data_IF_578627140151
#
_entry.id   IF_578627140151
#
_cell.length_a   1.000
_cell.length_b   1.000
_cell.length_c   1.000
_cell.angle_alpha   90.00
_cell.angle_beta   90.00
_cell.angle_gamma   90.00
#
_symmetry.space_group_name_H-M   'P 1'
#
loop_
_entity.id
_entity.type
_entity.pdbx_description
1 polymer ?
#
# COMPACT_ATOMS: atom_id res chain seq x y z
N UNK A 1 6.54 -22.41 -0.78
CA UNK A 1 7.62 -22.18 -1.02
C UNK A 1 7.91 -21.51 -2.16
N UNK A 2 8.81 -20.52 -2.46
CA UNK A 2 9.08 -19.94 -3.61
C UNK A 2 11.10 -19.97 -3.90
N UNK A 3 11.52 -20.42 -4.67
CA UNK A 3 12.91 -20.50 -5.17
C UNK A 3 13.05 -20.10 -6.39
N UNK A 4 14.09 -18.93 -6.24
CA UNK A 4 14.35 -17.89 -7.44
C UNK A 4 16.29 -18.19 -7.47
N UNK A 5 16.10 -18.95 -8.65
CA UNK A 5 17.33 -19.34 -9.38
C UNK A 5 18.53 -18.32 -10.23
N UNK A 6 19.74 -17.85 -9.50
CA UNK A 6 20.34 -17.00 -10.33
C UNK A 6 21.15 -17.53 -10.72
N UNK A 7 21.90 -16.68 -12.04
CA UNK A 7 23.23 -17.04 -12.85
C UNK A 7 23.86 -15.46 -12.14
N UNK A 8 25.60 -15.76 -12.75
CA UNK A 8 26.36 -14.82 -12.35
C UNK A 8 25.78 -13.69 -13.01
N UNK A 9 25.45 -13.81 -14.11
CA UNK A 9 24.26 -12.35 -14.43
C UNK A 9 23.48 -11.80 -14.03
N UNK A 10 22.46 -12.63 -14.00
CA UNK A 10 21.67 -12.29 -12.56
C UNK A 10 21.96 -11.62 -11.39
N UNK A 11 23.09 -11.83 -10.97
CA UNK A 11 23.39 -10.88 -9.66
C UNK A 11 23.55 -9.87 -9.96
N UNK A 12 24.21 -9.36 -11.14
CA UNK A 12 24.75 -8.30 -11.40
C UNK A 12 23.52 -7.08 -11.72
N UNK A 13 22.24 -7.91 -12.09
CA UNK A 13 20.84 -7.48 -12.81
C UNK A 13 19.87 -7.61 -11.26
N UNK A 14 20.45 -7.17 -10.25
CA UNK A 14 19.18 -7.21 -9.25
C UNK A 14 19.30 -6.09 -8.73
N UNK A 15 17.99 -5.35 -8.62
CA UNK A 15 17.73 -3.79 -8.36
C UNK A 15 16.48 -3.93 -7.50
N UNK A 16 16.52 -3.37 -6.75
CA UNK A 16 15.17 -2.56 -5.91
C UNK A 16 14.76 -1.18 -6.89
N UNK A 17 13.11 -1.72 -6.87
CA UNK A 17 12.82 -0.06 -7.48
C UNK A 17 12.37 0.84 -6.40
N UNK A 18 13.81 2.33 -7.20
CA UNK A 18 13.87 2.85 -6.62
C UNK A 18 12.39 4.41 -6.05
N UNK A 19 11.66 3.95 -6.85
CA UNK A 19 10.15 4.50 -7.01
C UNK A 19 9.18 3.69 -7.12
N UNK A 20 8.13 4.08 -6.25
CA UNK A 20 6.55 3.39 -5.84
C UNK A 20 6.10 3.12 -7.32
N UNK A 21 5.54 1.99 -8.06
CA UNK A 21 4.86 2.19 -8.95
C UNK A 21 3.50 2.37 -9.06
N UNK A 22 2.76 2.99 -9.43
CA UNK A 22 1.26 3.53 -9.03
C UNK A 22 0.28 2.57 -9.69
N UNK A 23 0.38 1.51 -10.39
CA UNK A 23 -0.60 0.33 -11.10
C UNK A 23 0.00 -0.54 -9.88
N UNK A 24 1.05 -1.19 -9.63
CA UNK A 24 1.52 -1.79 -9.60
C UNK A 24 0.94 -2.48 -7.96
N UNK A 25 0.96 -1.50 -7.28
CA UNK A 25 0.93 -0.90 -5.42
C UNK A 25 -0.83 -1.27 -5.86
N UNK A 26 -1.69 -0.17 -6.90
CA UNK A 26 -3.00 -0.74 -7.13
C UNK A 26 -3.50 -2.12 -7.51
N UNK A 27 -2.85 -2.81 -7.69
CA UNK A 27 -3.23 -4.29 -8.21
C UNK A 27 -2.94 -5.36 -6.88
N UNK A 28 -2.06 -5.08 -6.36
CA UNK A 28 -1.60 -5.20 -4.51
C UNK A 28 -2.67 -5.26 -3.93
N UNK A 29 -2.92 -3.79 -3.89
CA UNK A 29 -4.18 -3.19 -2.98
C UNK A 29 -5.50 -4.16 -3.51
N UNK A 30 -5.95 -4.19 -4.89
CA UNK A 30 -7.23 -4.82 -5.17
C UNK A 30 -6.95 -6.22 -5.00
N UNK A 31 -5.47 -6.85 -5.82
CA UNK A 31 -5.84 -8.54 -4.96
C UNK A 31 -5.83 -8.65 -3.71
N UNK A 32 -5.84 -7.78 -2.78
CA UNK A 32 -6.09 -8.13 -1.21
C UNK A 32 -7.23 -7.94 -0.71
N UNK A 33 -8.01 -6.53 -1.50
CA UNK A 33 -9.40 -6.16 -1.12
C UNK A 33 -10.24 -7.07 -1.39
N UNK A 34 -10.03 -8.38 -2.69
CA UNK A 34 -11.03 -8.91 -3.33
C UNK A 34 -10.68 -10.68 -2.12
N UNK A 35 -9.17 -10.86 -2.03
CA UNK A 35 -8.92 -12.11 -1.12
C UNK A 35 -10.04 -12.27 0.10
N UNK A 36 -10.09 -13.69 0.17
CA UNK A 36 -11.19 -14.12 1.06
C UNK A 36 -10.14 -14.66 2.00
N UNK A 37 -9.03 -13.62 2.85
CA UNK A 37 -8.29 -14.04 3.71
C UNK A 37 -9.32 -13.29 5.12
N UNK A 38 -9.13 -14.17 6.61
CA UNK A 38 -9.25 -13.60 7.82
C UNK A 38 -8.46 -12.54 8.49
N UNK A 39 -7.42 -11.97 8.06
CA UNK A 39 -6.48 -10.83 8.22
C UNK A 39 -7.55 -9.95 9.13
N UNK A 40 -7.43 -10.02 10.78
CA UNK A 40 -8.47 -8.94 11.07
C UNK A 40 -7.98 -7.32 10.83
N UNK A 41 -6.40 -7.45 10.56
CA UNK A 41 -5.96 -5.89 10.03
C UNK A 41 -6.18 -5.34 9.06
N UNK A 42 -6.55 -6.22 7.83
CA UNK A 42 -7.14 -5.69 6.25
C UNK A 42 -8.41 -5.92 6.53
N UNK A 43 -8.91 -6.70 7.23
CA UNK A 43 -10.64 -6.94 7.00
C UNK A 43 -11.06 -5.62 7.20
N UNK A 44 -11.15 -4.34 7.87
CA UNK A 44 -11.98 -2.85 7.97
C UNK A 44 -11.18 -2.59 6.65
N UNK A 45 -10.32 -2.18 6.49
CA UNK A 45 -9.61 -1.50 5.30
C UNK A 45 -10.28 -2.59 3.85
N UNK A 46 -10.28 -3.71 3.88
CA UNK A 46 -11.15 -4.07 2.73
C UNK A 46 -12.39 -3.85 2.43
N UNK A 47 -13.22 -3.90 3.33
CA UNK A 47 -14.69 -3.62 3.51
C UNK A 47 -14.50 -2.07 2.84
N UNK A 48 -14.03 -0.70 3.17
CA UNK A 48 -13.60 0.07 3.07
C UNK A 48 -13.16 0.87 1.59
N UNK A 49 -12.06 -0.01 1.26
CA UNK A 49 -11.74 -0.55 -0.17
C UNK A 49 -12.71 -0.10 -1.43
N UNK A 50 -13.49 -1.60 -0.84
CA UNK A 50 -14.70 -1.80 -1.78
C UNK A 50 -15.85 -1.47 -1.81
N UNK A 51 -16.09 -0.86 -0.55
CA UNK A 51 -17.06 0.48 -0.59
C UNK A 51 -16.91 1.91 -1.06
N UNK A 52 -15.77 2.13 -1.59
CA UNK A 52 -15.19 3.47 -1.84
C UNK A 52 -14.73 3.28 -3.92
N UNK A 53 -14.94 2.15 -4.11
CA UNK A 53 -14.67 1.63 -5.63
C UNK A 53 -15.96 2.18 -6.26
N UNK A 54 -16.07 3.50 -7.12
CA UNK A 54 -16.78 3.66 -8.17
C UNK A 54 -17.09 2.63 -9.11
N UNK A 55 -18.70 2.60 -9.43
CA UNK A 55 -19.09 1.70 -10.91
C UNK A 55 -18.03 1.57 -11.77
N UNK A 56 -17.65 2.86 -12.28
CA UNK A 56 -16.60 2.91 -13.09
C UNK A 56 -15.13 2.10 -13.36
N UNK A 57 -14.71 1.24 -11.84
CA UNK A 57 -13.89 0.61 -11.79
C UNK A 57 -13.96 -1.26 -12.15
N UNK A 58 -15.66 -0.83 -12.06
CA UNK A 58 -16.59 -2.49 -12.23
C UNK A 58 -15.03 -3.40 -13.14
N UNK A 59 -15.19 -2.85 -14.95
CA UNK A 59 -14.74 -3.66 -15.61
C UNK A 59 -12.77 -4.34 -15.29
N UNK A 60 -12.78 -3.89 -13.64
CA UNK A 60 -11.34 -3.95 -13.23
C UNK A 60 -11.67 -5.88 -13.03
N UNK A 61 -12.73 -6.29 -12.57
CA UNK A 61 -13.20 -7.63 -12.13
C UNK A 61 -12.97 -8.42 -12.87
N UNK A 62 -13.67 -7.68 -14.66
CA UNK A 62 -13.32 -9.17 -16.23
C UNK A 62 -11.85 -9.33 -15.66
N UNK A 63 -11.14 -8.32 -15.44
CA UNK A 63 -9.98 -8.76 -15.58
C UNK A 63 -9.13 -9.72 -14.87
N UNK A 64 -10.38 -10.42 -14.26
CA UNK A 64 -9.27 -10.96 -12.80
C UNK A 64 -10.52 -12.09 -12.58
N UNK A 65 -10.89 -13.35 -13.61
CA UNK A 65 -12.07 -13.93 -13.31
C UNK A 65 -11.49 -15.10 -12.34
N UNK A 66 -10.08 -15.60 -12.39
CA UNK A 66 -9.62 -16.54 -11.80
C UNK A 66 -9.12 -15.82 -10.71
N UNK A 67 -8.91 -15.23 -10.20
CA UNK A 67 -7.79 -14.61 -9.12
C UNK A 67 -6.81 -14.18 -9.38
N UNK A 68 -6.14 -13.82 -10.76
CA UNK A 68 -5.17 -13.60 -11.05
C UNK A 68 -5.08 -12.66 -12.74
N UNK A 69 -4.89 -11.47 -12.74
CA UNK A 69 -4.36 -10.14 -13.51
C UNK A 69 -3.85 -10.72 -15.05
N UNK A 70 -4.30 -10.59 -16.24
CA UNK A 70 -2.94 -10.14 -16.82
C UNK A 70 -1.85 -9.93 -16.66
N UNK A 71 -0.32 -10.68 -16.79
CA UNK A 71 1.06 -9.48 -16.46
C UNK A 71 1.01 -8.77 -17.10
N UNK A 72 0.58 -8.39 -18.67
CA UNK A 72 0.94 -7.30 -18.81
C UNK A 72 0.44 -5.95 -18.47
N UNK A 73 -0.73 -6.02 -17.34
CA UNK A 73 -1.38 -4.73 -16.64
C UNK A 73 -0.15 -3.88 -15.69
N UNK A 74 0.42 -5.33 -15.20
CA UNK A 74 1.37 -4.95 -13.74
C UNK A 74 3.34 -4.40 -14.71
N UNK A 75 2.87 -3.06 -15.00
CA UNK A 75 4.22 -2.36 -15.12
C UNK A 75 4.97 -1.56 -14.10
N UNK A 76 6.00 -1.18 -14.55
CA UNK A 76 6.82 -0.53 -13.74
C UNK A 76 6.89 1.18 -14.02
N UNK A 77 6.21 2.08 -13.79
CA UNK A 77 6.16 2.85 -13.90
C UNK A 77 6.24 4.26 -12.82
N UNK A 78 7.04 5.49 -12.78
CA UNK A 78 6.81 6.83 -12.00
C UNK A 78 5.45 6.99 -12.10
N UNK A 79 4.61 7.02 -12.90
CA UNK A 79 3.58 8.07 -13.14
C UNK A 79 2.30 6.79 -13.53
N UNK A 80 0.88 7.43 -13.13
CA UNK A 80 0.07 6.52 -13.80
C UNK A 80 -0.38 6.63 -15.21
N UNK A 81 -0.06 7.78 -15.80
CA UNK A 81 -0.09 8.05 -17.30
C UNK A 81 1.09 7.63 -18.14
N UNK A 82 2.45 7.29 -16.93
CA UNK A 82 3.26 6.39 -18.43
C UNK A 82 3.00 5.06 -18.12
N UNK A 83 2.28 5.08 -17.03
CA UNK A 83 1.73 3.14 -17.02
C UNK A 83 0.90 3.00 -18.01
N UNK A 84 -0.06 4.11 -18.15
CA UNK A 84 -0.79 3.46 -19.12
C UNK A 84 -0.29 3.76 -20.54
N UNK A 85 0.53 4.20 -20.77
CA UNK A 85 1.33 4.33 -22.14
C UNK A 85 2.03 2.82 -22.05
N UNK A 86 2.85 2.02 -21.38
CA UNK A 86 3.56 0.87 -21.24
C UNK A 86 2.50 0.11 -21.64
N UNK A 87 1.29 -0.09 -20.84
CA UNK A 87 0.08 -1.04 -20.78
C UNK A 87 0.31 -1.30 -22.44
N UNK A 88 -0.17 -0.01 -23.07
CA UNK A 88 -1.03 0.01 -24.03
C UNK A 88 0.17 0.10 -25.17
N UNK A 89 1.25 -0.39 -24.90
CA UNK A 89 2.48 -0.40 -26.21
C UNK A 89 3.07 -2.11 -25.80
N UNK A 90 2.28 -3.07 -25.02
CA UNK A 90 2.32 -3.81 -24.65
C UNK A 90 1.94 -4.91 -26.26
N UNK A 91 3.09 -5.48 -26.41
CA UNK A 91 3.16 -6.85 -27.60
C UNK A 91 1.82 -7.17 -27.82
N UNK A 92 0.75 -7.54 -28.79
CA UNK A 92 -0.33 -7.57 -29.10
C UNK A 92 -0.38 -9.51 -28.66
N UNK A 93 0.87 -10.35 -28.96
CA UNK A 93 0.75 -11.30 -28.85
C UNK A 93 1.07 -11.76 -27.26
N UNK A 94 1.53 -11.15 -27.05
CA UNK A 94 1.70 -11.06 -24.91
C UNK A 94 0.04 -10.71 -24.80
N UNK A 95 -0.92 -9.49 -24.94
CA UNK A 95 -1.80 -9.40 -24.53
C UNK A 95 -2.82 -10.72 -24.65
N UNK A 96 -2.52 -11.45 -25.68
CA UNK A 96 -3.43 -12.56 -26.41
C UNK A 96 -2.93 -13.54 -25.44
N UNK A 97 -2.02 -13.97 -25.57
CA UNK A 97 -1.77 -14.61 -24.16
C UNK A 97 -1.84 -15.11 -22.72
N UNK A 98 -1.67 -13.70 -22.40
CA UNK A 98 -2.43 -13.25 -21.04
C UNK A 98 -3.75 -13.72 -20.96
N UNK A 99 -4.49 -12.83 -21.42
CA UNK A 99 -5.93 -13.11 -21.45
C UNK A 99 -6.43 -14.66 -22.15
N UNK A 100 -5.87 -15.22 -22.79
CA UNK A 100 -6.37 -16.67 -22.82
C UNK A 100 -6.04 -17.38 -21.57
N UNK A 101 -4.62 -16.88 -21.13
CA UNK A 101 -4.11 -17.89 -19.85
C UNK A 101 -5.09 -17.42 -18.88
N UNK A 102 -5.44 -16.37 -18.59
CA UNK A 102 -6.37 -15.84 -17.44
C UNK A 102 -8.04 -16.21 -18.09
N UNK A 103 -8.92 -16.28 -19.04
CA UNK A 103 -10.04 -16.95 -19.14
C UNK A 103 -10.09 -18.31 -19.47
N UNK A 104 -8.92 -19.32 -19.90
CA UNK A 104 -8.74 -20.45 -20.49
C UNK A 104 -9.89 -20.73 -21.44
N UNK A 105 -10.97 -21.72 -20.97
CA UNK A 105 -12.00 -21.89 -21.76
C UNK A 105 -13.15 -21.28 -21.41
N UNK A 106 -12.98 -20.36 -20.55
CA UNK A 106 -13.83 -19.39 -20.54
C UNK A 106 -14.53 -18.67 -21.61
N UNK A 107 -15.55 -17.89 -22.11
CA UNK A 107 -16.31 -17.06 -22.41
C UNK A 107 -16.24 -15.58 -21.94
N UNK A 108 -14.64 -14.76 -22.48
CA UNK A 108 -14.95 -13.37 -21.96
C UNK A 108 -15.64 -12.57 -22.18
N UNK A 109 -15.79 -11.50 -21.77
CA UNK A 109 -16.88 -10.13 -22.30
C UNK A 109 -16.34 -9.54 -23.00
N UNK A 110 -17.45 -8.91 -23.96
CA UNK A 110 -17.16 -8.02 -25.13
C UNK A 110 -16.18 -7.59 -25.58
N UNK A 111 -15.93 -6.50 -24.46
CA UNK A 111 -14.83 -5.51 -24.26
C UNK A 111 -13.34 -5.83 -23.87
N UNK A 112 -13.55 -7.40 -23.71
CA UNK A 112 -12.29 -8.09 -23.66
C UNK A 112 -11.94 -8.64 -24.53
N UNK A 113 -12.61 -9.01 -25.38
CA UNK A 113 -12.54 -9.50 -26.56
C UNK A 113 -11.57 -8.70 -27.94
N UNK A 114 -12.40 -7.45 -27.11
CA UNK A 114 -12.22 -6.27 -28.41
C UNK A 114 -10.82 -6.06 -27.99
N UNK A 115 -10.66 -6.08 -26.56
CA UNK A 115 -8.92 -6.01 -25.78
C UNK A 115 -7.96 -6.77 -26.57
N UNK A 116 -8.46 -7.96 -27.19
CA UNK A 116 -7.71 -9.34 -27.36
C UNK A 116 -7.57 -8.91 -29.02
N UNK A 117 -8.11 -8.09 -29.48
CA UNK A 117 -8.10 -7.34 -31.06
C UNK A 117 -7.30 -6.27 -31.19
N UNK A 118 -6.99 -5.30 -29.67
CA UNK A 118 -6.16 -4.54 -30.20
C UNK A 118 -7.26 -3.20 -30.43
N UNK A 119 -8.58 -3.53 -30.00
CA UNK A 119 -9.25 -2.57 -29.96
C UNK A 119 -9.57 -1.04 -29.38
N UNK A 120 -9.03 0.23 -29.93
CA UNK A 120 -9.06 1.54 -28.99
C UNK A 120 -10.17 1.78 -27.76
N UNK A 121 -10.96 1.27 -28.14
CA UNK A 121 -12.33 1.73 -27.11
C UNK A 121 -11.72 0.36 -26.12
N UNK A 122 -11.42 -0.69 -26.10
CA UNK A 122 -10.86 -1.01 -24.97
C UNK A 122 -10.35 -1.38 -24.38
N UNK A 123 -8.64 -0.48 -24.38
CA UNK A 123 -7.96 0.05 -23.68
C UNK A 123 -8.62 1.39 -23.27
N UNK A 124 -9.82 2.36 -23.71
CA UNK A 124 -9.97 3.61 -23.06
C UNK A 124 -10.69 2.22 -22.11
N UNK A 125 -11.47 1.68 -22.01
CA UNK A 125 -11.96 1.11 -21.00
C UNK A 125 -11.32 0.40 -19.63
N UNK A 126 -9.82 -0.10 -20.29
CA UNK A 126 -9.19 -0.59 -19.12
C UNK A 126 -8.43 0.91 -18.56
N UNK A 127 -8.06 1.67 -19.21
CA UNK A 127 -7.21 3.38 -18.36
C UNK A 127 -8.41 3.82 -18.10
N UNK A 128 -9.69 4.12 -18.32
CA UNK A 128 -10.95 4.36 -17.30
C UNK A 128 -10.86 4.19 -16.20
N UNK A 129 -10.91 2.22 -15.91
CA UNK A 129 -11.57 1.40 -14.60
C UNK A 129 -10.31 1.33 -13.69
N UNK A 130 -8.79 1.36 -14.37
CA UNK A 130 -7.53 1.98 -13.38
C UNK A 130 -7.73 3.11 -12.99
N UNK A 131 -7.75 4.11 -13.37
CA UNK A 131 -7.37 5.46 -13.18
C UNK A 131 -8.83 5.80 -12.15
N UNK A 132 -9.85 5.26 -11.83
CA UNK A 132 -11.17 5.51 -11.48
C UNK A 132 -10.55 4.74 -9.81
N UNK A 133 -10.17 3.48 -9.87
CA UNK A 133 -9.73 2.41 -8.96
C UNK A 133 -8.66 3.53 -7.73
N UNK A 134 -7.66 4.02 -8.74
CA UNK A 134 -6.20 4.53 -8.41
C UNK A 134 -6.89 5.96 -7.38
N UNK A 135 -7.33 6.34 -7.89
CA UNK A 135 -8.25 7.99 -7.24
C UNK A 135 -8.87 7.51 -6.08
N UNK A 136 -9.74 6.33 -6.02
CA UNK A 136 -10.69 6.51 -5.04
C UNK A 136 -9.83 5.37 -3.84
N UNK A 137 -8.69 4.55 -3.86
CA UNK A 137 -7.93 3.78 -3.43
C UNK A 137 -6.70 4.36 -3.00
N UNK A 138 -6.05 4.50 -3.44
CA UNK A 138 -4.68 5.19 -3.38
C UNK A 138 -3.91 6.74 -3.67
N UNK A 139 -5.32 6.72 -4.48
CA UNK A 139 -4.46 8.82 -4.68
C UNK A 139 -4.43 9.38 -3.41
N UNK A 140 -5.57 9.04 -2.28
CA UNK A 140 -5.62 9.71 -0.92
C UNK A 140 -4.12 9.54 0.17
N UNK A 141 -3.50 8.25 -0.14
CA UNK A 141 -2.41 7.84 0.43
C UNK A 141 -1.31 7.70 -0.38
N UNK A 142 -1.56 8.44 -1.59
CA UNK A 142 -0.15 7.98 -2.03
C UNK A 142 1.25 8.71 -1.72
N UNK A 143 1.21 10.05 -0.54
CA UNK A 143 2.21 10.66 -0.37
C UNK A 143 2.81 9.69 0.54
N UNK A 144 2.12 8.74 1.44
CA UNK A 144 2.47 8.18 2.35
C UNK A 144 3.03 6.80 1.67
N UNK A 145 2.67 6.50 0.55
CA UNK A 145 3.08 5.22 -0.11
C UNK A 145 4.45 5.40 -0.91
N UNK A 146 5.04 6.89 -1.11
CA UNK A 146 5.96 7.21 -1.61
C UNK A 146 6.88 7.71 -0.07
N UNK A 147 6.36 7.91 0.74
CA UNK A 147 7.60 8.03 2.09
C UNK A 147 7.62 6.66 2.55
N UNK A 148 7.14 6.03 2.65
CA UNK A 148 7.42 4.26 3.13
C UNK A 148 8.03 3.87 2.17
N UNK A 149 8.05 3.83 0.77
CA UNK A 149 8.71 3.10 -0.20
C UNK A 149 10.23 4.06 -0.17
N UNK A 150 10.20 5.09 0.04
CA UNK A 150 11.42 6.05 0.36
C UNK A 150 12.51 5.22 1.28
N UNK A 151 11.83 4.95 2.54
CA UNK A 151 12.54 4.68 3.74
C UNK A 151 12.87 3.08 3.63
N UNK A 152 12.15 2.38 2.54
CA UNK A 152 11.90 1.12 2.69
C UNK A 152 13.31 0.61 1.49
N UNK A 153 13.61 1.77 0.54
CA UNK A 153 14.39 1.89 -0.06
C UNK A 153 15.64 1.74 0.04
N UNK A 154 16.06 3.39 0.71
CA UNK A 154 17.33 3.12 1.64
C UNK A 154 17.73 2.10 2.89
N UNK A 155 16.73 1.87 3.59
CA UNK A 155 17.24 0.46 4.00
C UNK A 155 17.66 -0.72 4.11
N UNK A 156 17.11 -1.13 2.35
CA UNK A 156 17.92 -2.17 1.61
C UNK A 156 19.14 -1.56 0.78
N UNK A 157 19.17 -0.50 0.48
CA UNK A 157 20.23 0.31 -0.19
C UNK A 157 21.89 -0.06 0.54
N UNK A 158 21.29 0.42 1.69
CA UNK A 158 21.80 0.67 3.05
C UNK A 158 22.63 -0.88 3.30
N UNK A 159 21.62 -2.04 3.35
CA UNK A 159 22.21 -3.17 3.91
C UNK A 159 22.79 -3.79 2.77
N UNK A 160 22.30 -3.59 1.53
CA UNK A 160 23.02 -4.07 0.18
C UNK A 160 24.64 -3.60 0.10
N UNK A 161 24.96 -2.15 0.59
CA UNK A 161 26.29 -1.53 0.67
C UNK A 161 27.22 -1.57 1.63
N UNK A 162 26.29 -2.47 2.62
CA UNK A 162 27.21 -2.87 4.36
C UNK A 162 27.33 -4.08 4.27
N UNK A 163 26.50 -5.30 3.52
CA UNK A 163 26.61 -6.38 3.89
C UNK A 163 26.58 -7.25 2.65
N UNK A 164 26.05 -6.44 1.43
CA UNK A 164 26.01 -7.10 0.39
C UNK A 164 24.54 -7.38 -0.38
N UNK A 165 24.48 -7.78 -1.47
CA UNK A 165 23.09 -8.32 -1.74
C UNK A 165 22.55 -9.79 -1.00
N UNK A 166 23.28 -10.54 -1.04
CA UNK A 166 22.51 -11.47 -0.66
C UNK A 166 22.07 -11.27 0.99
N UNK A 167 22.55 -10.54 2.32
CA UNK A 167 22.58 -9.83 3.06
C UNK A 167 21.01 -9.50 2.61
N UNK A 168 20.70 -8.79 1.66
CA UNK A 168 19.57 -7.68 1.42
C UNK A 168 18.22 -9.13 1.43
N UNK A 169 18.32 -9.55 0.42
CA UNK A 169 17.61 -10.65 0.02
C UNK A 169 16.90 -11.47 1.22
N UNK A 170 18.23 -12.09 2.14
CA UNK A 170 18.15 -12.76 3.58
C UNK A 170 16.86 -11.88 4.11
N UNK A 171 17.16 -10.82 4.46
CA UNK A 171 15.90 -9.48 5.06
C UNK A 171 15.14 -9.29 4.50
N UNK A 172 14.34 -9.67 3.52
CA UNK A 172 13.19 -9.26 2.60
C UNK A 172 12.11 -9.89 3.57
N UNK A 173 12.31 -11.22 4.12
CA UNK A 173 11.33 -12.12 5.04
C UNK A 173 11.69 -12.91 6.06
N UNK A 174 11.75 -13.21 7.29
CA UNK A 174 12.12 -14.24 8.11
C UNK A 174 11.63 -15.72 7.38
N UNK A 175 13.18 -15.98 7.30
CA UNK A 175 13.16 -17.14 6.99
C UNK A 175 13.67 -17.24 5.48
N UNK A 176 13.68 -16.19 5.03
CA UNK A 176 14.17 -15.80 3.72
C UNK A 176 15.92 -16.49 4.04
N UNK A 177 16.58 -17.01 2.71
CA UNK A 177 17.58 -17.82 3.06
C UNK A 177 18.27 -17.40 1.37
N UNK A 178 19.33 -16.72 1.37
CA UNK A 178 20.25 -17.17 0.00
C UNK A 178 21.31 -17.95 0.37
N UNK A 179 21.29 -19.03 -0.40
CA UNK A 179 23.55 -19.42 -1.01
C UNK A 179 24.11 -19.19 -1.58
N UNK A 180 23.71 -18.17 -2.16
CA UNK A 180 24.62 -17.35 -3.68
C UNK A 180 24.04 -17.79 -4.67
N UNK A 181 23.39 -19.19 -5.16
CA UNK A 181 22.79 -19.36 -6.37
C UNK A 181 21.38 -19.46 -6.57
N UNK A 182 20.60 -19.81 -5.16
CA UNK A 182 19.53 -19.71 -5.13
C UNK A 182 18.86 -19.36 -4.05
N UNK A 183 17.99 -17.93 -4.12
CA UNK A 183 17.20 -17.61 -3.15
C UNK A 183 15.84 -18.31 -2.79
N UNK A 184 15.59 -18.64 -1.37
CA UNK A 184 14.36 -19.50 -0.89
C UNK A 184 13.47 -18.45 0.01
N UNK A 185 12.46 -18.21 -0.90
CA UNK A 185 11.33 -17.40 -0.25
C UNK A 185 10.43 -18.11 1.11
N UNK A 186 10.41 -18.45 1.92
CA UNK A 186 9.00 -19.68 2.80
C UNK A 186 8.19 -19.16 2.36
N UNK A 187 7.21 -20.25 2.78
CA UNK A 187 5.78 -20.32 2.36
C UNK A 187 5.02 -19.69 3.79
N UNK A 188 4.31 -18.58 3.41
CA UNK A 188 3.47 -18.20 4.60
C UNK A 188 3.20 -19.03 5.84
N UNK A 189 2.76 -18.77 7.08
CA UNK A 189 2.46 -20.01 7.84
C UNK A 189 1.34 -20.47 7.61
N UNK A 190 0.32 -19.78 7.40
CA UNK A 190 -1.38 -20.75 7.09
C UNK A 190 -0.87 -21.01 5.21
N UNK A 191 -0.48 -21.36 4.92
CA UNK A 191 -0.70 -22.04 3.56
C UNK A 191 -0.89 -23.49 3.68
N UNK A 192 -0.33 -23.78 4.50
CA UNK A 192 -0.40 -24.86 4.68
C UNK A 192 -2.00 -25.82 5.79
N UNK A 193 -2.52 -24.88 5.87
CA UNK A 193 -3.71 -24.97 6.86
C UNK A 193 -5.24 -24.78 5.87
N UNK A 194 -4.91 -23.97 4.64
CA UNK A 194 -5.53 -23.58 3.22
C UNK A 194 -5.98 -25.19 2.53
N UNK A 195 -4.54 -25.74 2.64
CA UNK A 195 -4.69 -27.04 1.74
C UNK A 195 -5.61 -28.26 2.22
N UNK A 196 -5.53 -28.33 3.67
CA UNK A 196 -5.78 -29.07 4.34
C UNK A 196 -7.28 -29.43 4.36
N UNK A 197 -8.06 -28.49 3.98
CA UNK A 197 -9.72 -27.66 4.50
C UNK A 197 -10.77 -27.52 2.79
N UNK A 198 -10.32 -28.94 2.38
CA UNK A 198 -11.34 -29.16 1.52
C UNK A 198 -11.86 -28.17 0.20
N UNK A 199 -11.42 -27.70 -0.92
CA UNK A 199 -11.37 -27.16 -1.99
C UNK A 199 -12.72 -28.38 -2.93
N UNK A 200 -13.83 -28.71 -2.61
CA UNK A 200 -14.35 -29.14 -3.20
C UNK A 200 -14.88 -27.79 -4.38
N UNK A 201 -14.02 -28.07 -5.66
CA UNK A 201 -13.98 -27.17 -6.80
C UNK A 201 -12.61 -26.51 -7.04
N UNK A 202 -11.76 -27.29 -6.90
CA UNK A 202 -9.98 -27.15 -7.70
C UNK A 202 -10.32 -27.52 -9.05
N UNK A 203 -10.15 -26.23 -9.77
CA UNK A 203 -9.84 -26.69 -11.55
C UNK A 203 -7.68 -27.47 -11.03
N UNK A 204 -8.27 -28.24 -11.46
CA UNK A 204 -7.41 -29.70 -11.83
C UNK A 204 -5.56 -28.92 -11.68
N UNK A 205 -4.52 -28.70 -10.68
CA UNK A 205 -3.41 -28.75 -11.16
C UNK A 205 -3.00 -29.50 -11.93
N UNK A 206 -1.94 -28.38 -12.91
CA UNK A 206 -1.44 -29.63 -14.45
C UNK A 206 -0.54 -31.18 -13.57
N UNK A 207 -1.05 -32.05 -14.13
CA UNK A 207 -0.47 -32.94 -13.37
C UNK A 207 1.24 -33.15 -13.68
N UNK A 208 2.17 -33.16 -12.46
CA UNK A 208 3.46 -33.37 -12.77
C UNK A 208 4.31 -32.30 -11.86
N UNK A 209 3.15 -31.85 -11.09
CA UNK A 209 3.90 -30.65 -10.25
C UNK A 209 4.49 -30.99 -8.84
N UNK A 210 5.28 -31.57 -8.45
CA UNK A 210 6.15 -31.83 -7.10
C UNK A 210 5.23 -30.86 -6.02
N UNK A 211 4.76 -31.72 -4.96
CA UNK A 211 4.87 -30.91 -3.52
C UNK A 211 5.52 -30.03 -3.00
N UNK A 212 6.70 -29.43 -3.87
CA UNK A 212 7.61 -28.43 -3.15
C UNK A 212 7.54 -27.35 -4.31
N UNK A 213 7.19 -25.87 -3.51
CA UNK A 213 7.27 -24.69 -4.19
C UNK A 213 7.77 -24.48 -5.57
N UNK A 214 7.50 -23.02 -5.73
CA UNK A 214 7.19 -22.89 -7.23
C UNK A 214 8.44 -22.12 -7.58
N UNK A 215 9.26 -22.73 -8.45
CA UNK A 215 11.19 -23.02 -8.67
C UNK A 215 10.80 -21.57 -10.05
N UNK A 216 11.37 -20.67 -9.96
CA UNK A 216 12.18 -19.22 -11.15
C UNK A 216 13.44 -19.28 -11.66
N UNK A 217 13.54 -19.40 -13.20
CA UNK A 217 14.97 -19.20 -13.27
C UNK A 217 14.98 -17.95 -14.00
N UNK A 218 15.85 -16.89 -13.44
CA UNK A 218 16.60 -15.91 -13.85
C UNK A 218 16.69 -15.82 -15.44
N UNK A 219 17.94 -16.79 -15.65
CA UNK A 219 18.32 -17.10 -17.21
C UNK A 219 18.98 -15.89 -17.60
N UNK A 220 19.75 -14.98 -16.93
CA UNK A 220 20.29 -13.91 -16.72
C UNK A 220 19.54 -12.73 -17.33
N UNK A 221 17.88 -12.25 -17.06
CA UNK A 221 17.18 -11.41 -17.22
C UNK A 221 17.17 -10.37 -16.04
N UNK A 222 17.67 -11.01 -14.63
CA UNK A 222 18.14 -10.16 -13.82
C UNK A 222 16.75 -10.03 -13.25
N UNK A 223 16.55 -9.55 -11.74
CA UNK A 223 15.30 -9.31 -10.73
C UNK A 223 14.89 -8.36 -10.14
N UNK A 224 14.01 -7.46 -10.28
CA UNK A 224 13.44 -6.69 -9.98
C UNK A 224 12.59 -6.19 -8.26
N UNK A 225 12.86 -5.62 -7.47
CA UNK A 225 12.29 -6.19 -6.15
C UNK A 225 11.40 -4.93 -5.94
N UNK A 226 10.06 -4.77 -5.80
CA UNK A 226 9.54 -3.70 -5.55
C UNK A 226 8.47 -3.99 -4.21
N UNK A 227 8.87 -3.16 -3.17
CA UNK A 227 8.15 -3.39 -2.13
C UNK A 227 6.31 -3.06 -2.09
N UNK A 228 5.60 -3.30 -1.53
CA UNK A 228 4.04 -3.27 -1.41
C UNK A 228 3.54 -3.06 -0.12
N UNK A 229 2.82 -2.04 0.30
CA UNK A 229 2.30 -1.89 1.17
C UNK A 229 0.97 -2.20 1.52
N UNK A 230 -0.17 -2.96 0.27
CA UNK A 230 -0.94 -3.06 0.52
C UNK A 230 -0.99 -4.60 -0.08
N UNK A 231 -0.17 -5.41 0.34
CA UNK A 231 -0.22 -6.46 0.02
C UNK A 231 0.44 -7.38 0.69
N UNK A 232 0.27 -8.36 2.31
CA UNK A 232 0.87 -9.04 3.14
C UNK A 232 0.89 -10.50 2.60
N UNK A 233 0.17 -11.25 1.84
CA UNK A 233 0.01 -12.42 1.94
C UNK A 233 0.95 -13.06 1.03
N UNK A 234 2.17 -12.28 1.51
CA UNK A 234 3.44 -12.76 0.16
C UNK A 234 3.71 -12.72 -0.99
N UNK A 235 5.26 -13.00 -1.36
CA UNK A 235 5.15 -12.76 -2.85
C UNK A 235 4.71 -12.26 -4.22
N UNK A 236 4.28 -11.09 -5.09
CA UNK A 236 3.43 -11.13 -5.96
C UNK A 236 4.79 -11.80 -6.89
N UNK A 237 4.90 -12.55 -7.62
CA UNK A 237 5.57 -12.63 -8.87
C UNK A 237 5.06 -12.29 -10.71
N UNK A 238 5.71 -11.37 -11.17
CA UNK A 238 5.48 -11.61 -12.54
C UNK A 238 6.90 -11.77 -13.32
N UNK A 239 6.41 -12.45 -14.22
CA UNK A 239 7.70 -13.52 -14.93
C UNK A 239 7.11 -13.38 -16.78
N UNK A 240 7.51 -12.24 -16.94
CA UNK A 240 7.30 -11.96 -18.47
C UNK A 240 8.02 -12.73 -19.50
N UNK A 241 8.56 -13.32 -20.64
CA UNK A 241 9.36 -13.55 -21.44
C UNK A 241 10.48 -12.52 -22.13
N UNK A 242 11.55 -12.39 -21.96
CA UNK A 242 12.82 -11.09 -22.07
C UNK A 242 13.22 -10.27 -21.57
N UNK A 243 11.79 -10.12 -20.59
CA UNK A 243 11.62 -8.98 -19.48
C UNK A 243 12.78 -9.65 -18.14
N UNK A 244 13.10 -8.53 -17.45
CA UNK A 244 13.83 -8.89 -15.96
C UNK A 244 12.36 -9.54 -14.94
N UNK A 245 12.65 -10.29 -14.49
CA UNK A 245 11.58 -10.88 -13.09
C UNK A 245 11.21 -9.94 -12.40
N UNK A 246 9.91 -9.56 -11.75
CA UNK A 246 9.67 -8.66 -11.26
C UNK A 246 8.84 -9.68 -9.64
N UNK A 247 10.02 -9.28 -8.94
CA UNK A 247 9.13 -9.67 -7.26
C UNK A 247 8.24 -8.55 -6.53
N UNK A 248 7.09 -8.65 -6.51
CA UNK A 248 6.51 -7.46 -5.23
C UNK A 248 6.39 -8.61 -3.86
N UNK A 249 7.27 -7.48 -3.18
CA UNK A 249 6.80 -8.31 -1.71
C UNK A 249 6.71 -7.35 -0.60
N UNK A 250 5.71 -8.01 0.12
CA UNK A 250 5.53 -7.42 1.77
C UNK A 250 6.26 -5.84 2.58
N UNK A 251 5.93 -5.14 2.41
CA UNK A 251 6.80 -4.33 2.92
C UNK A 251 6.31 -3.34 4.30
N UNK A 252 6.47 -2.48 5.06
CA UNK A 252 6.50 -2.10 6.33
C UNK A 252 5.63 -2.46 7.59
N UNK A 253 4.96 -2.34 8.32
CA UNK A 253 4.63 -2.29 9.68
C UNK A 253 3.68 -3.47 9.46
N UNK A 254 3.13 -3.89 8.32
CA UNK A 254 1.82 -4.96 8.26
C UNK A 254 0.49 -4.17 8.24
N UNK A 255 0.06 -2.70 8.43
CA UNK A 255 -0.89 -1.87 8.41
C UNK A 255 -1.22 -1.39 6.36
N UNK A 256 -2.33 -1.59 6.54
CA UNK A 256 -2.47 -0.84 4.80
C UNK A 256 -2.28 0.45 5.09
N UNK A 257 -1.37 1.07 4.62
CA UNK A 257 -1.90 2.77 4.37
C UNK A 257 -3.46 3.14 4.06
N UNK A 258 -4.17 3.71 4.82
CA UNK A 258 -5.37 4.04 4.88
C UNK A 258 -5.26 5.88 4.96
N UNK A 259 -6.29 6.13 4.29
CA UNK A 259 -6.61 7.95 4.31
C UNK A 259 -7.54 7.95 5.86
N UNK A 260 -7.33 8.63 6.35
CA UNK A 260 -7.10 9.36 7.54
C UNK A 260 -8.94 9.47 7.34
N UNK A 261 -8.92 10.22 6.74
CA UNK A 261 -10.49 11.24 6.36
C UNK A 261 -11.92 9.56 5.71
N UNK A 262 -11.39 8.52 5.46
CA UNK A 262 -12.29 7.56 4.78
C UNK A 262 -12.98 7.02 6.26
N UNK A 263 -13.16 8.03 7.41
CA UNK A 263 -13.96 7.89 8.33
C UNK A 263 -15.19 8.41 7.83
N UNK A 264 -16.52 7.89 7.28
CA UNK A 264 -17.55 8.58 7.25
C UNK A 264 -18.57 8.92 8.96
N UNK A 265 -19.70 9.87 8.87
CA UNK A 265 -19.70 10.84 10.18
C UNK A 265 -20.38 9.81 11.22
N UNK A 266 -19.66 8.38 11.01
CA UNK A 266 -19.56 7.66 12.34
C UNK A 266 -18.41 8.09 13.11
N UNK A 267 -17.95 9.42 13.65
CA UNK A 267 -17.10 9.12 14.26
C UNK A 267 -16.54 8.19 15.59
N UNK A 268 -16.64 6.99 15.19
CA UNK A 268 -16.29 6.25 16.63
C UNK A 268 -15.02 5.36 16.27
N UNK A 269 -14.30 5.71 14.99
CA UNK A 269 -13.02 4.74 14.68
C UNK A 269 -12.09 5.36 14.52
N UNK A 270 -11.07 6.41 15.54
CA UNK A 270 -10.13 6.51 15.65
C UNK A 270 -9.41 5.95 16.23
N UNK A 271 -8.31 5.65 15.10
CA UNK A 271 -7.26 4.15 15.01
C UNK A 271 -6.35 4.40 16.23
N UNK A 272 -5.91 5.67 17.28
CA UNK A 272 -5.65 5.41 18.70
C UNK A 272 -5.85 5.37 19.82
N UNK A 273 -7.73 5.32 19.77
CA UNK A 273 -8.94 5.49 20.49
C UNK A 273 -8.24 3.63 20.84
N UNK A 274 -8.07 2.92 20.28
CA UNK A 274 -8.31 1.11 20.63
C UNK A 274 -6.61 0.74 21.25
N UNK A 275 -5.91 1.92 20.80
CA UNK A 275 -4.36 1.17 21.36
C UNK A 275 -4.07 2.24 23.30
N UNK A 276 -4.40 3.77 22.78
CA UNK A 276 -3.91 4.49 23.57
C UNK A 276 -5.18 4.89 24.71
N UNK A 277 -6.23 4.70 24.66
CA UNK A 277 -7.22 4.79 24.87
C UNK A 277 -7.88 5.78 24.78
N UNK A 278 -9.11 6.67 24.42
CA UNK A 278 -9.51 7.86 24.12
C UNK A 278 -8.91 9.13 24.84
N UNK A 279 -8.78 9.23 25.77
CA UNK A 279 -8.00 10.26 26.77
C UNK A 279 -6.49 10.55 26.47
N UNK A 280 -5.77 8.95 25.99
CA UNK A 280 -4.40 10.16 26.00
C UNK A 280 -4.24 9.87 23.88
N UNK A 281 -4.90 9.47 23.27
CA UNK A 281 -5.16 9.85 21.75
C UNK A 281 -5.56 11.15 21.84
N UNK A 282 -6.62 11.43 22.83
CA UNK A 282 -6.69 12.97 22.37
C UNK A 282 -5.70 13.76 23.27
N UNK A 283 -5.24 13.52 24.00
CA UNK A 283 -3.98 14.25 24.41
C UNK A 283 -2.60 14.08 23.55
N UNK A 284 -2.52 13.68 22.88
CA UNK A 284 -1.05 13.49 22.10
C UNK A 284 -1.86 13.97 20.66
N UNK A 285 -2.64 14.44 20.10
CA UNK A 285 -3.40 15.16 19.63
C UNK A 285 -3.71 16.93 19.67
N UNK A 286 -3.86 17.23 21.02
CA UNK A 286 -3.85 18.59 21.39
C UNK A 286 -2.75 19.14 21.60
N UNK A 287 -1.21 17.85 21.38
CA UNK A 287 0.00 18.46 21.55
C UNK A 287 0.39 18.98 20.28
N UNK A 288 -0.28 19.03 19.26
CA UNK A 288 0.24 19.74 18.08
C UNK A 288 1.18 21.21 18.21
N UNK A 289 0.62 22.25 19.06
CA UNK A 289 1.21 22.90 19.66
C UNK A 289 1.64 22.11 21.25
N UNK A 290 2.75 23.03 21.78
CA UNK A 290 3.37 22.84 23.47
C UNK A 290 2.44 23.73 24.20
N UNK A 291 1.97 22.51 25.32
CA UNK A 291 0.67 22.89 26.38
C UNK A 291 1.22 22.49 27.75
N UNK A 292 0.93 23.54 28.66
CA UNK A 292 1.16 22.63 30.02
C UNK A 292 0.13 21.89 30.44
N UNK A 293 0.06 21.07 31.68
CA UNK A 293 -0.47 20.20 32.34
C UNK A 293 -1.52 20.89 32.45
N UNK A 294 -1.80 21.88 32.83
CA UNK A 294 -3.18 22.77 33.06
C UNK A 294 -3.65 22.82 32.13
N UNK A 295 -3.44 23.77 31.07
CA UNK A 295 -4.06 23.68 29.46
C UNK A 295 -4.24 22.31 29.29
N UNK A 296 -4.10 21.23 29.40
CA UNK A 296 -4.42 19.46 29.39
C UNK A 296 -5.27 19.93 29.50
N UNK A 297 -5.62 19.56 31.11
CA UNK A 297 -6.59 19.02 31.72
C UNK A 297 -7.57 20.00 31.61
N UNK A 298 -7.93 21.07 31.26
CA UNK A 298 -8.95 22.32 31.15
C UNK A 298 -9.62 21.36 29.47
N UNK A 299 -8.47 21.49 28.75
CA UNK A 299 -9.00 20.83 27.11
C UNK A 299 -9.59 19.00 27.48
N UNK A 300 -8.71 18.74 28.50
CA UNK A 300 -9.23 17.57 28.05
C UNK A 300 -10.50 17.26 29.06
N UNK A 301 -10.96 18.42 29.64
CA UNK A 301 -12.08 17.99 30.82
C UNK A 301 -11.93 17.19 32.32
N UNK A 302 -10.34 16.86 32.18
CA UNK A 302 -10.13 15.96 33.85
C UNK A 302 -9.25 16.75 34.20
N UNK A 303 -9.17 16.34 35.65
CA UNK A 303 -8.13 16.83 37.30
C UNK A 303 -6.91 17.01 36.04
N UNK A 304 -5.89 17.67 37.08
CA UNK A 304 -4.57 18.44 36.96
C UNK A 304 -4.06 17.03 37.09
N UNK A 305 -4.25 16.21 38.07
CA UNK A 305 -3.56 15.10 38.70
C UNK A 305 -3.91 14.22 37.09
N UNK A 306 -4.75 13.44 36.81
CA UNK A 306 -5.03 13.28 35.65
C UNK A 306 -4.57 13.41 34.82
N UNK A 307 -4.37 14.60 34.18
CA UNK A 307 -3.80 14.92 32.66
C UNK A 307 -1.90 14.61 33.34
N UNK A 308 -1.45 15.21 34.08
CA UNK A 308 -0.19 14.37 34.20
C UNK A 308 0.11 13.17 34.22
N UNK A 309 -0.80 12.17 35.10
CA UNK A 309 -0.98 10.90 34.36
C UNK A 309 -0.68 10.51 33.20
N UNK A 310 -2.08 10.97 32.52
CA UNK A 310 -2.02 10.89 30.71
C UNK A 310 -0.43 10.97 30.62
N UNK A 311 -0.15 12.21 30.65
CA UNK A 311 0.78 12.59 29.95
C UNK A 311 2.51 11.96 30.86
N UNK A 312 2.60 11.60 31.78
CA UNK A 312 3.69 10.65 31.68
C UNK A 312 3.54 9.49 31.28
N UNK A 313 2.39 8.46 31.44
CA UNK A 313 2.39 7.22 30.52
C UNK A 313 2.33 7.93 28.74
N UNK A 314 2.05 8.59 28.34
CA UNK A 314 2.40 8.95 27.05
C UNK A 314 3.94 9.75 26.49
N UNK A 315 4.68 9.96 27.87
CA UNK A 315 6.07 10.47 27.93
C UNK A 315 6.81 9.03 27.91
N UNK A 316 6.22 7.85 28.74
CA UNK A 316 6.58 6.75 29.01
C UNK A 316 6.84 5.80 27.22
N UNK A 317 5.90 6.24 27.15
CA UNK A 317 5.74 5.52 25.77
C UNK A 317 6.29 6.24 24.44
N UNK A 318 7.26 7.01 24.73
CA UNK A 318 8.14 7.99 23.72
C UNK A 318 7.47 9.07 23.09
N UNK A 319 5.86 8.93 23.12
CA UNK A 319 5.45 9.39 22.31
C UNK A 319 5.29 11.16 22.98
N UNK A 320 5.58 11.75 23.63
CA UNK A 320 5.94 12.88 24.63
C UNK A 320 6.97 13.12 24.85
N UNK A 321 7.23 14.52 24.98
CA UNK A 321 8.41 14.80 25.98
C UNK A 321 7.98 16.26 26.53
N UNK A 322 8.48 16.13 27.90
CA UNK A 322 8.19 17.62 28.78
C UNK A 322 9.47 18.18 28.88
N UNK A 323 9.05 19.70 28.81
CA UNK A 323 10.29 20.51 28.80
C UNK A 323 9.94 21.51 29.90
N UNK A 324 10.76 22.60 30.44
CA UNK A 324 10.98 22.74 31.52
C UNK A 324 11.07 24.27 30.78
N UNK A 325 10.09 25.00 30.95
CA UNK A 325 10.29 26.72 30.56
C UNK A 325 9.88 27.68 31.70
N UNK A 326 11.21 27.94 32.17
CA UNK A 326 11.04 28.81 33.50
C UNK A 326 10.65 28.14 34.78
N UNK A 327 9.69 28.47 35.44
CA UNK A 327 8.83 27.92 36.60
C UNK A 327 7.55 27.32 35.75
N UNK A 328 7.09 26.91 34.99
CA UNK A 328 6.18 26.00 33.83
C UNK A 328 6.59 24.82 33.54
N UNK A 329 6.00 23.71 33.28
CA UNK A 329 6.38 22.76 32.29
C UNK A 329 5.45 22.72 30.82
N UNK A 330 5.94 22.04 30.16
CA UNK A 330 5.55 22.33 28.76
C UNK A 330 5.50 20.83 28.50
N UNK A 331 4.42 20.40 27.83
CA UNK A 331 4.57 18.88 26.96
C UNK A 331 4.42 19.52 25.66
N UNK A 332 5.30 18.69 24.57
CA UNK A 332 5.28 19.00 23.18
C UNK A 332 5.39 17.20 22.94
N UNK A 333 5.03 17.35 21.65
CA UNK A 333 4.57 15.83 20.98
C UNK A 333 6.69 15.27 20.13
N UNK A 334 6.70 14.47 20.47
CA UNK A 334 8.28 14.12 19.78
C UNK A 334 7.81 13.33 17.96
N UNK A 335 9.14 13.09 17.26
CA UNK A 335 8.81 12.94 16.01
C UNK A 335 7.78 11.17 15.92
N UNK A 336 7.92 10.26 17.20
CA UNK A 336 7.02 9.17 16.99
C UNK A 336 6.11 9.53 17.12
N UNK A 337 5.15 10.68 18.09
CA UNK A 337 4.00 10.82 18.21
C UNK A 337 3.73 12.15 17.11
N UNK A 338 4.01 12.46 16.60
CA UNK A 338 3.88 13.10 15.39
C UNK A 338 3.58 11.99 13.98
N UNK A 339 4.24 11.00 14.16
CA UNK A 339 4.08 9.90 13.14
C UNK A 339 2.91 8.88 13.44
N UNK A 340 2.48 8.72 14.97
CA UNK A 340 1.68 8.40 15.15
C UNK A 340 0.29 8.95 14.98
N UNK A 341 0.68 10.33 15.53
CA UNK A 341 -0.72 11.23 15.13
C UNK A 341 -1.09 11.36 13.42
N UNK A 342 -0.64 10.94 12.38
CA UNK A 342 -0.35 12.21 11.46
C UNK A 342 -0.01 13.29 11.04
N UNK A 343 -0.49 13.52 9.38
CA UNK A 343 -0.44 14.89 9.63
C UNK A 343 -1.65 15.47 9.60
N UNK A 344 -1.60 16.49 10.28
CA UNK A 344 -3.66 17.55 11.03
C UNK A 344 -3.25 17.46 9.26
N UNK A 345 -4.81 18.16 8.96
CA UNK A 345 -5.19 19.34 8.21
C UNK A 345 -4.77 20.69 8.67
N UNK A 346 -4.45 21.41 7.56
CA UNK A 346 -4.25 22.75 8.07
C UNK A 346 -5.03 23.38 8.78
N UNK A 347 -5.28 24.18 9.76
CA UNK A 347 -6.31 24.97 9.91
C UNK A 347 -6.51 25.62 8.81
N UNK A 348 -8.14 25.51 8.28
CA UNK A 348 -8.62 26.57 7.55
C UNK A 348 -8.94 27.75 8.28
N UNK A 349 -8.17 28.80 7.70
CA UNK A 349 -8.56 30.13 7.51
C UNK A 349 -9.78 30.57 7.13
N UNK A 350 -10.65 30.62 8.14
CA UNK A 350 -11.84 31.39 7.74
C UNK A 350 -11.95 32.82 7.20
N UNK A 351 -12.08 32.98 5.61
CA UNK A 351 -12.36 33.89 5.36
C UNK A 351 -12.93 35.11 6.17
N UNK A 352 -11.87 36.05 6.49
CA UNK A 352 -12.49 37.64 7.31
C UNK A 352 -13.52 38.03 6.20
N UNK A 353 -14.75 38.47 6.95
CA UNK A 353 -15.88 38.63 6.02
C UNK A 353 -14.58 40.45 5.34
N UNK A 354 -14.95 40.59 4.30
CA UNK A 354 -14.80 42.23 3.51
C UNK A 354 -15.59 43.06 4.09
N UNK A 355 -14.98 43.81 4.80
CA UNK A 355 -15.98 45.02 4.95
C UNK A 355 -16.67 45.61 3.81
N UNK A 356 -18.11 45.63 3.86
CA UNK A 356 -18.85 46.51 2.84
C UNK A 356 -17.76 47.83 2.71
N UNK A 357 -17.90 47.90 1.36
CA UNK A 357 -17.81 49.52 1.14
C UNK A 357 -18.70 49.88 1.50
N UNK A 358 -19.35 51.10 1.67
CA UNK A 358 -20.43 52.08 1.51
C UNK A 358 -20.77 52.71 0.40
N UNK A 359 -21.52 52.34 -0.62
CA UNK A 359 -21.65 53.09 -2.19
C UNK A 359 -21.38 54.39 -2.10
N UNK A 360 -20.86 55.47 -2.96
CA UNK A 360 -20.17 56.76 -2.78
C UNK A 360 -21.83 57.40 -3.03
N UNK A 361 -22.05 58.85 -2.41
CA UNK A 361 -23.49 59.99 -2.74
C UNK A 361 -23.40 60.29 -3.72
N UNK A 362 -24.87 59.61 -4.19
CA UNK A 362 -25.31 60.61 -5.63
C UNK A 362 -24.70 62.05 -5.45
N UNK A 363 -24.61 62.67 -6.86
CA UNK A 363 -24.35 64.34 -6.63
C UNK A 363 -25.87 64.92 -6.94
N UNK A 364 -26.42 65.58 -5.93
CA UNK A 364 -27.75 66.37 -6.04
C UNK A 364 -27.71 67.39 -7.45
N UNK A 365 -29.15 67.69 -8.04
CA UNK A 365 -28.47 68.54 -8.99
C UNK A 365 -28.53 69.89 -8.60
#
# INVERSE_FOLDING_TARGET
MLCVHFTTEDLSRVRFAPRPAPLQELHAALTTAVASGRDPLFGRWRGRVLRALPATAGPLADLVPAGRPPAFLDVLADTLDESFELIRTAHPETVRAELERVYGAGVPPRWIRGLHAGEEASWHVVRRAQRAAYEAVLAPVWPLVRDLHREEFARHALTVAEHGLGAALTALAPGSVFDGSVWRWPAPPDATTLASQGSRGSLARPAGTPSGGRAVRLGGRGLVLVPTFHHPAGPLLQDLPARPVVLTYPAGSGHPPAPLALDGPDGSDDPLTPVLGRTRAELVRLLAEPRSTTELARALRVSNATASGHAAGSRTAGLIRTVRAGRSVRHERTALGDLVVGPQPAPQLTPHPTPCHAPPPRPTP
#
